data_IF_099696342756
#
_entry.id   IF_099696342756
#
_cell.length_a   1.000
_cell.length_b   1.000
_cell.length_c   1.000
_cell.angle_alpha   90.00
_cell.angle_beta   90.00
_cell.angle_gamma   90.00
#
_symmetry.space_group_name_H-M   'P 1'
#
loop_
_entity.id
_entity.type
_entity.pdbx_description
1 polymer ?
2 non-polymer ?
3 non-polymer ?
4 non-polymer ?
5 water ?
#
# COMPACT_ATOMS: atom_id res chain seq x y z
N UNK A 1 -6.84 -6.45 13.69
CA UNK A 1 -6.71 -7.04 12.29
C UNK A 1 -7.79 -6.33 11.49
N UNK A 2 -7.67 -6.42 10.16
CA UNK A 2 -8.74 -5.93 9.29
C UNK A 2 -8.95 -7.03 8.22
N UNK A 3 -10.11 -7.01 7.59
CA UNK A 3 -10.50 -8.08 6.64
C UNK A 3 -11.19 -7.51 5.38
N UNK A 4 -11.03 -8.20 4.27
CA UNK A 4 -11.74 -7.81 3.03
C UNK A 4 -12.09 -9.11 2.26
N UNK A 5 -13.37 -9.21 1.86
CA UNK A 5 -13.92 -10.37 1.11
C UNK A 5 -14.27 -9.96 -0.32
N UNK A 6 -13.72 -10.68 -1.28
CA UNK A 6 -14.01 -10.37 -2.67
C UNK A 6 -15.43 -10.87 -3.05
N UNK A 7 -15.89 -11.89 -2.33
CA UNK A 7 -17.20 -12.49 -2.66
C UNK A 7 -18.27 -11.47 -2.23
N UNK A 8 -19.00 -10.96 -3.20
CA UNK A 8 -19.99 -9.91 -2.93
C UNK A 8 -19.43 -8.51 -2.83
N UNK A 9 -18.13 -8.36 -3.07
CA UNK A 9 -17.48 -7.01 -2.98
C UNK A 9 -18.07 -5.98 -3.95
N UNK A 10 -18.19 -4.76 -3.46
CA UNK A 10 -18.63 -3.69 -4.30
C UNK A 10 -17.87 -2.38 -3.90
N UNK A 11 -18.10 -1.25 -4.59
CA UNK A 11 -17.38 -0.02 -4.16
C UNK A 11 -17.53 0.36 -2.68
N UNK A 12 -18.74 0.13 -2.16
CA UNK A 12 -19.01 0.43 -0.77
C UNK A 12 -18.21 -0.50 0.19
N UNK A 13 -18.21 -1.81 -0.05
CA UNK A 13 -17.54 -2.69 0.88
C UNK A 13 -15.97 -2.50 0.80
N UNK A 14 -15.50 -2.18 -0.40
CA UNK A 14 -14.05 -1.89 -0.59
C UNK A 14 -13.71 -0.59 0.19
N UNK A 15 -14.55 0.45 0.06
CA UNK A 15 -14.31 1.71 0.80
C UNK A 15 -14.32 1.47 2.31
N UNK A 16 -15.17 0.54 2.79
CA UNK A 16 -15.20 0.22 4.24
C UNK A 16 -13.91 -0.47 4.65
N UNK A 17 -13.37 -1.36 3.77
CA UNK A 17 -12.09 -2.02 4.07
C UNK A 17 -10.93 -0.97 4.16
N UNK A 18 -10.87 -0.07 3.23
CA UNK A 18 -9.79 0.90 3.14
C UNK A 18 -9.89 1.84 4.35
N UNK A 19 -11.14 2.18 4.72
CA UNK A 19 -11.30 2.99 5.99
C UNK A 19 -10.81 2.23 7.26
N UNK A 20 -11.11 0.93 7.36
CA UNK A 20 -10.64 0.04 8.49
C UNK A 20 -9.11 -0.04 8.46
N UNK A 21 -8.53 -0.15 7.24
CA UNK A 21 -7.05 -0.26 7.10
C UNK A 21 -6.41 1.08 7.63
N UNK A 22 -6.91 2.21 7.13
CA UNK A 22 -6.40 3.52 7.62
C UNK A 22 -6.54 3.62 9.18
N UNK A 23 -7.69 3.22 9.65
CA UNK A 23 -8.01 3.37 11.13
C UNK A 23 -7.27 2.39 12.01
N UNK A 24 -6.70 1.33 11.39
CA UNK A 24 -5.87 0.40 12.13
C UNK A 24 -4.45 0.94 12.37
N UNK A 25 -4.04 2.00 11.69
CA UNK A 25 -2.67 2.44 11.81
C UNK A 25 -2.62 3.51 12.91
N UNK A 26 -1.74 3.29 13.87
CA UNK A 26 -1.73 4.22 15.02
C UNK A 26 -1.02 5.55 14.69
N UNK A 27 -1.45 6.62 15.42
CA UNK A 27 -0.88 7.96 15.28
C UNK A 27 -1.21 8.70 16.58
N UNK A 28 -0.34 9.62 16.96
CA UNK A 28 -0.59 10.46 18.14
C UNK A 28 -0.84 11.91 17.73
N UNK A 29 -0.50 12.28 16.50
CA UNK A 29 -0.81 13.59 16.02
C UNK A 29 -1.25 13.63 14.55
N UNK A 30 -1.96 14.69 14.20
CA UNK A 30 -2.21 15.01 12.82
C UNK A 30 -1.45 16.25 12.45
N UNK A 31 -0.97 16.25 11.22
CA UNK A 31 -0.25 17.35 10.63
C UNK A 31 -1.09 17.84 9.47
N UNK A 32 -1.55 19.08 9.59
CA UNK A 32 -2.51 19.65 8.64
C UNK A 32 -3.71 18.73 8.46
N UNK A 33 -4.15 18.21 9.58
CA UNK A 33 -5.30 17.38 9.70
C UNK A 33 -5.16 15.99 9.08
N UNK A 34 -3.94 15.59 8.84
CA UNK A 34 -3.64 14.25 8.20
C UNK A 34 -2.88 13.44 9.26
N UNK A 35 -3.32 12.19 9.60
CA UNK A 35 -2.62 11.38 10.56
C UNK A 35 -1.15 11.20 10.22
N UNK A 36 -0.30 11.36 11.22
CA UNK A 36 1.11 11.26 11.06
C UNK A 36 1.55 9.93 11.62
N UNK A 37 2.02 9.05 10.77
CA UNK A 37 2.41 7.72 11.26
C UNK A 37 3.58 7.82 12.26
N UNK A 38 3.63 6.84 13.14
CA UNK A 38 4.66 6.81 14.21
C UNK A 38 6.12 6.63 13.68
N UNK A 39 7.12 7.24 14.37
CA UNK A 39 8.53 7.02 14.04
C UNK A 39 8.86 5.51 14.14
N UNK A 40 8.32 4.86 15.14
CA UNK A 40 8.74 3.50 15.48
C UNK A 40 7.70 2.84 16.36
N UNK A 41 7.62 1.50 16.27
CA UNK A 41 6.77 0.67 17.12
C UNK A 41 7.59 -0.60 17.40
N UNK A 42 7.68 -1.01 18.66
CA UNK A 42 8.55 -2.14 19.06
C UNK A 42 7.75 -3.42 19.17
N UNK A 43 8.38 -4.50 18.72
CA UNK A 43 7.83 -5.85 18.89
C UNK A 43 6.72 -6.16 17.92
N UNK A 44 5.83 -7.06 18.33
CA UNK A 44 4.78 -7.55 17.45
C UNK A 44 3.83 -6.43 17.03
N UNK A 45 3.68 -5.39 17.87
CA UNK A 45 2.65 -4.36 17.58
C UNK A 45 2.96 -3.53 16.35
N UNK A 46 4.13 -3.74 15.81
CA UNK A 46 4.52 -3.08 14.61
C UNK A 46 3.74 -3.55 13.43
N UNK A 47 3.15 -4.73 13.51
CA UNK A 47 2.60 -5.37 12.27
C UNK A 47 1.10 -5.48 12.36
N UNK A 48 0.40 -5.00 11.32
CA UNK A 48 -1.02 -5.17 11.19
C UNK A 48 -1.25 -6.42 10.29
N UNK A 49 -2.24 -7.24 10.65
CA UNK A 49 -2.63 -8.41 9.82
C UNK A 49 -3.88 -8.08 9.05
N UNK A 50 -3.79 -8.30 7.73
CA UNK A 50 -4.90 -8.01 6.86
C UNK A 50 -5.31 -9.34 6.30
N UNK A 51 -6.51 -9.72 6.58
CA UNK A 51 -7.04 -11.01 6.10
C UNK A 51 -7.83 -10.77 4.84
N UNK A 52 -7.33 -11.35 3.73
CA UNK A 52 -7.99 -11.16 2.44
C UNK A 52 -8.55 -12.45 1.90
N UNK A 53 -9.78 -12.36 1.35
CA UNK A 53 -10.48 -13.61 0.90
C UNK A 53 -10.86 -13.47 -0.55
N UNK A 54 -10.47 -14.50 -1.32
CA UNK A 54 -10.79 -14.44 -2.74
C UNK A 54 -12.24 -14.80 -2.93
N UNK A 55 -12.68 -14.70 -4.16
CA UNK A 55 -14.12 -14.95 -4.40
C UNK A 55 -14.61 -16.33 -3.96
N UNK A 56 -13.76 -17.33 -4.01
CA UNK A 56 -14.09 -18.63 -3.53
C UNK A 56 -13.92 -18.78 -2.05
N UNK A 57 -13.51 -17.75 -1.35
CA UNK A 57 -13.44 -17.92 0.10
C UNK A 57 -12.10 -18.41 0.68
N UNK A 58 -11.16 -18.67 -0.20
CA UNK A 58 -9.78 -18.94 0.19
C UNK A 58 -9.09 -17.69 0.68
N UNK A 59 -8.13 -17.85 1.58
CA UNK A 59 -7.61 -16.64 2.27
C UNK A 59 -6.09 -16.62 2.41
N UNK A 60 -5.53 -15.42 2.35
CA UNK A 60 -4.13 -15.17 2.80
C UNK A 60 -4.18 -14.09 3.92
N UNK A 61 -3.19 -14.14 4.81
CA UNK A 61 -3.05 -13.04 5.77
C UNK A 61 -1.82 -12.25 5.36
N UNK A 62 -1.95 -10.92 5.25
CA UNK A 62 -0.85 -10.15 4.86
C UNK A 62 -0.33 -9.31 6.03
N UNK A 63 0.98 -9.28 6.24
CA UNK A 63 1.53 -8.46 7.38
C UNK A 63 2.02 -7.10 6.85
N UNK A 64 1.59 -6.01 7.51
CA UNK A 64 1.85 -4.67 7.10
C UNK A 64 2.51 -3.89 8.29
N UNK A 65 3.65 -3.30 8.01
CA UNK A 65 4.37 -2.45 8.98
C UNK A 65 3.55 -1.17 9.20
N UNK A 66 3.11 -0.91 10.47
CA UNK A 66 2.14 0.21 10.71
C UNK A 66 2.79 1.64 10.66
N UNK A 67 4.11 1.71 10.66
CA UNK A 67 4.82 2.98 10.56
C UNK A 67 4.98 3.43 9.12
N UNK A 68 4.86 2.50 8.11
CA UNK A 68 5.10 2.99 6.76
C UNK A 68 4.15 2.38 5.65
N UNK A 69 3.27 1.52 6.11
CA UNK A 69 2.23 0.75 5.30
C UNK A 69 2.95 -0.16 4.31
N UNK A 70 4.17 -0.58 4.60
CA UNK A 70 4.90 -1.48 3.70
C UNK A 70 4.51 -2.91 3.97
N UNK A 71 4.22 -3.67 2.92
CA UNK A 71 3.86 -5.07 3.19
C UNK A 71 5.16 -5.86 3.39
N UNK A 72 5.22 -6.70 4.42
CA UNK A 72 6.45 -7.39 4.77
C UNK A 72 6.44 -8.85 4.22
N UNK A 73 5.28 -9.44 4.23
CA UNK A 73 5.09 -10.87 3.85
C UNK A 73 3.71 -11.24 4.05
N UNK A 74 3.42 -12.53 3.89
CA UNK A 74 2.02 -12.99 3.97
C UNK A 74 2.05 -14.50 4.28
N UNK A 75 0.96 -15.00 4.80
CA UNK A 75 0.75 -16.42 5.09
C UNK A 75 -0.32 -16.99 4.17
N UNK A 76 -0.03 -18.15 3.63
CA UNK A 76 -1.02 -18.80 2.74
C UNK A 76 -1.04 -20.29 3.17
N UNK A 77 -2.14 -20.69 3.81
CA UNK A 77 -2.35 -21.97 4.52
C UNK A 77 -1.26 -22.15 5.57
N UNK A 78 -0.33 -23.10 5.34
CA UNK A 78 0.76 -23.32 6.35
C UNK A 78 2.16 -22.81 5.98
N UNK A 79 2.25 -22.01 4.91
CA UNK A 79 3.47 -21.50 4.47
C UNK A 79 3.48 -19.99 4.60
N UNK A 80 4.52 -19.47 5.22
CA UNK A 80 4.76 -18.01 5.17
C UNK A 80 5.74 -17.58 4.10
N UNK A 81 5.55 -16.37 3.57
CA UNK A 81 6.46 -15.79 2.56
C UNK A 81 6.84 -14.38 3.00
N UNK A 82 8.11 -14.05 2.86
CA UNK A 82 8.66 -12.65 3.16
C UNK A 82 9.54 -12.15 2.08
N UNK A 83 9.49 -10.85 1.85
CA UNK A 83 10.46 -10.20 0.99
C UNK A 83 11.87 -10.45 1.46
N UNK A 84 12.78 -10.39 0.50
CA UNK A 84 14.20 -10.59 0.80
C UNK A 84 14.84 -9.21 1.13
N UNK A 85 14.55 -8.73 2.33
CA UNK A 85 15.01 -7.44 2.83
C UNK A 85 15.06 -7.44 4.37
N UNK A 86 15.93 -6.65 4.96
CA UNK A 86 16.06 -6.74 6.42
C UNK A 86 14.78 -6.47 7.23
N UNK A 87 13.98 -5.50 6.82
CA UNK A 87 12.75 -5.20 7.53
C UNK A 87 11.80 -6.38 7.55
N UNK A 88 11.77 -7.15 6.43
CA UNK A 88 10.91 -8.29 6.34
C UNK A 88 11.46 -9.44 7.13
N UNK A 89 12.80 -9.67 7.10
CA UNK A 89 13.33 -10.73 7.93
C UNK A 89 13.06 -10.41 9.42
N UNK A 90 13.16 -9.14 9.83
CA UNK A 90 12.75 -8.76 11.20
C UNK A 90 11.28 -9.10 11.48
N UNK A 91 10.37 -8.81 10.55
CA UNK A 91 8.96 -9.07 10.75
C UNK A 91 8.75 -10.59 10.97
N UNK A 92 9.57 -11.41 10.31
CA UNK A 92 9.38 -12.86 10.34
C UNK A 92 9.71 -13.40 11.75
N UNK A 93 10.34 -12.56 12.55
CA UNK A 93 10.51 -12.86 13.96
C UNK A 93 9.22 -12.74 14.77
N UNK A 94 8.29 -11.94 14.31
CA UNK A 94 7.06 -11.66 15.04
C UNK A 94 5.76 -12.27 14.52
N UNK A 95 5.59 -12.45 13.19
CA UNK A 95 4.31 -12.82 12.61
C UNK A 95 4.44 -14.20 11.92
N UNK A 96 3.36 -14.93 11.92
CA UNK A 96 3.22 -16.23 11.20
C UNK A 96 4.25 -17.23 11.70
N UNK A 97 4.69 -17.06 12.95
CA UNK A 97 5.72 -17.98 13.46
C UNK A 97 5.21 -19.45 13.49
N UNK A 98 3.89 -19.65 13.49
CA UNK A 98 3.35 -20.99 13.49
C UNK A 98 3.23 -21.68 12.11
N UNK A 99 3.67 -21.03 11.04
CA UNK A 99 3.70 -21.63 9.69
C UNK A 99 4.57 -22.85 9.76
N UNK A 100 4.18 -23.92 9.07
CA UNK A 100 5.09 -25.10 8.94
C UNK A 100 6.41 -24.79 8.21
N UNK A 101 6.42 -23.89 7.24
CA UNK A 101 7.68 -23.52 6.55
C UNK A 101 7.63 -22.06 6.16
N UNK A 102 8.77 -21.46 6.06
CA UNK A 102 8.98 -20.05 5.64
C UNK A 102 9.79 -19.93 4.38
N UNK A 103 9.18 -19.37 3.32
CA UNK A 103 9.92 -19.10 2.11
C UNK A 103 10.28 -17.63 2.02
N UNK A 104 11.54 -17.34 1.77
CA UNK A 104 11.97 -15.99 1.49
C UNK A 104 11.80 -15.81 -0.03
N UNK A 105 10.95 -14.85 -0.41
CA UNK A 105 10.87 -14.52 -1.85
C UNK A 105 12.17 -14.04 -2.45
N UNK A 106 12.41 -14.27 -3.76
CA UNK A 106 13.74 -13.94 -4.33
C UNK A 106 13.81 -12.47 -4.86
N UNK A 107 13.17 -11.54 -4.13
CA UNK A 107 13.28 -10.14 -4.39
C UNK A 107 12.87 -9.43 -3.11
N UNK A 108 13.28 -8.19 -3.02
CA UNK A 108 12.70 -7.33 -2.04
C UNK A 108 11.35 -6.77 -2.51
N UNK A 109 10.79 -5.91 -1.67
CA UNK A 109 9.43 -5.38 -1.86
C UNK A 109 9.32 -4.05 -2.60
N UNK A 110 10.42 -3.51 -3.07
CA UNK A 110 10.20 -2.26 -3.74
C UNK A 110 9.85 -2.37 -5.22
N UNK A 111 9.21 -1.31 -5.70
CA UNK A 111 8.59 -1.42 -6.99
C UNK A 111 9.59 -1.80 -8.07
N UNK A 112 10.79 -1.26 -8.01
CA UNK A 112 11.72 -1.57 -9.06
C UNK A 112 12.11 -3.05 -9.12
N UNK A 113 12.46 -3.64 -8.01
CA UNK A 113 12.72 -5.11 -7.93
C UNK A 113 11.55 -5.99 -8.32
N UNK A 114 10.33 -5.58 -7.89
CA UNK A 114 9.14 -6.35 -8.20
C UNK A 114 8.85 -6.28 -9.68
N UNK A 115 8.99 -5.12 -10.33
CA UNK A 115 8.74 -4.98 -11.77
C UNK A 115 9.75 -5.81 -12.59
N UNK A 116 10.99 -5.82 -12.10
CA UNK A 116 12.03 -6.66 -12.73
C UNK A 116 11.62 -8.16 -12.68
N UNK A 117 11.29 -8.65 -11.46
CA UNK A 117 10.79 -10.04 -11.29
C UNK A 117 9.55 -10.38 -12.14
N UNK A 118 8.62 -9.43 -12.21
CA UNK A 118 7.37 -9.63 -12.94
C UNK A 118 7.58 -9.56 -14.43
N UNK A 119 8.65 -8.86 -14.86
CA UNK A 119 8.92 -8.76 -16.31
C UNK A 119 8.13 -7.61 -16.94
N UNK A 120 7.48 -6.77 -16.13
CA UNK A 120 6.72 -5.64 -16.67
C UNK A 120 6.62 -4.50 -15.66
N UNK A 121 6.52 -3.26 -16.17
CA UNK A 121 6.37 -2.13 -15.24
C UNK A 121 4.94 -2.11 -14.78
N UNK A 122 4.66 -1.39 -13.70
CA UNK A 122 3.29 -1.44 -13.36
C UNK A 122 2.34 -0.58 -14.21
N UNK A 123 2.89 0.28 -15.07
CA UNK A 123 2.08 0.97 -16.10
C UNK A 123 1.31 -0.01 -16.97
N UNK A 124 1.83 -1.20 -17.10
CA UNK A 124 1.20 -2.20 -17.98
C UNK A 124 0.37 -3.28 -17.30
N UNK A 125 0.30 -3.25 -15.95
CA UNK A 125 -0.41 -4.30 -15.19
C UNK A 125 -1.79 -3.77 -14.74
N UNK A 126 -2.86 -4.33 -15.29
CA UNK A 126 -4.21 -3.89 -14.84
C UNK A 126 -4.43 -4.09 -13.32
N UNK A 127 -5.06 -3.08 -12.72
CA UNK A 127 -5.47 -3.24 -11.33
C UNK A 127 -7.00 -3.02 -11.17
N UNK A 128 -7.53 -3.40 -10.03
CA UNK A 128 -8.99 -3.40 -9.78
C UNK A 128 -9.29 -4.51 -8.82
N UNK A 129 -10.59 -4.65 -8.50
CA UNK A 129 -11.07 -5.65 -7.61
C UNK A 129 -10.93 -7.07 -8.29
N UNK A 130 -11.22 -7.19 -9.58
CA UNK A 130 -10.96 -8.56 -10.15
C UNK A 130 -9.47 -8.92 -10.12
N UNK A 131 -8.59 -7.95 -10.35
CA UNK A 131 -7.15 -8.22 -10.32
C UNK A 131 -6.73 -8.59 -8.90
N UNK A 132 -7.33 -7.94 -7.89
CA UNK A 132 -7.07 -8.32 -6.48
C UNK A 132 -7.49 -9.76 -6.18
N UNK A 133 -8.67 -10.17 -6.67
CA UNK A 133 -9.12 -11.56 -6.51
C UNK A 133 -8.10 -12.51 -7.14
N UNK A 134 -7.65 -12.18 -8.35
CA UNK A 134 -6.58 -13.03 -9.02
C UNK A 134 -5.30 -13.03 -8.22
N UNK A 135 -4.93 -11.91 -7.66
CA UNK A 135 -3.71 -11.85 -6.90
C UNK A 135 -3.71 -12.74 -5.65
N UNK A 136 -4.81 -12.73 -4.93
CA UNK A 136 -4.90 -13.52 -3.68
C UNK A 136 -4.81 -14.99 -4.13
N UNK A 137 -5.53 -15.29 -5.22
CA UNK A 137 -5.46 -16.67 -5.78
C UNK A 137 -4.02 -17.10 -6.12
N UNK A 138 -3.26 -16.23 -6.80
CA UNK A 138 -1.90 -16.54 -7.21
C UNK A 138 -1.06 -16.82 -5.96
N UNK A 139 -1.24 -16.01 -4.95
CA UNK A 139 -0.40 -16.11 -3.79
C UNK A 139 -0.61 -17.38 -3.00
N UNK A 140 -1.73 -18.05 -3.20
CA UNK A 140 -2.10 -19.24 -2.42
C UNK A 140 -1.09 -20.38 -2.66
N UNK A 141 -0.49 -20.38 -3.84
CA UNK A 141 0.54 -21.39 -4.18
C UNK A 141 1.76 -20.75 -4.83
N UNK A 142 2.92 -21.14 -4.29
CA UNK A 142 4.12 -20.44 -4.64
C UNK A 142 4.45 -20.52 -6.12
N UNK A 143 4.75 -19.39 -6.69
CA UNK A 143 5.25 -19.24 -8.03
C UNK A 143 5.88 -17.83 -8.01
N UNK A 144 7.22 -17.72 -7.98
CA UNK A 144 7.81 -16.40 -7.59
C UNK A 144 7.61 -15.33 -8.70
N UNK A 145 7.67 -15.75 -9.97
CA UNK A 145 7.38 -14.84 -11.08
C UNK A 145 5.95 -14.37 -11.06
N UNK A 146 5.00 -15.26 -10.90
CA UNK A 146 3.54 -14.86 -10.89
C UNK A 146 3.30 -14.00 -9.64
N UNK A 147 3.93 -14.39 -8.53
CA UNK A 147 3.70 -13.66 -7.26
C UNK A 147 4.19 -12.19 -7.37
N UNK A 148 5.29 -11.89 -8.11
CA UNK A 148 5.78 -10.50 -8.25
C UNK A 148 4.63 -9.61 -8.81
N UNK A 149 3.99 -10.07 -9.87
CA UNK A 149 2.86 -9.31 -10.44
C UNK A 149 1.71 -9.25 -9.44
N UNK A 150 1.38 -10.37 -8.79
CA UNK A 150 0.31 -10.37 -7.85
C UNK A 150 0.65 -9.28 -6.78
N UNK A 151 1.87 -9.28 -6.31
CA UNK A 151 2.21 -8.34 -5.19
C UNK A 151 2.13 -6.88 -5.65
N UNK A 152 2.43 -6.57 -6.92
CA UNK A 152 2.26 -5.22 -7.50
C UNK A 152 0.81 -4.84 -7.44
N UNK A 153 -0.07 -5.81 -7.76
CA UNK A 153 -1.57 -5.55 -7.64
C UNK A 153 -1.93 -5.38 -6.17
N UNK A 154 -1.48 -6.24 -5.29
CA UNK A 154 -1.84 -6.17 -3.90
C UNK A 154 -1.39 -4.88 -3.21
N UNK A 155 -0.16 -4.47 -3.47
CA UNK A 155 0.38 -3.22 -2.81
C UNK A 155 -0.47 -2.00 -3.22
N UNK A 156 -0.85 -1.93 -4.53
CA UNK A 156 -1.54 -0.76 -5.02
C UNK A 156 -2.96 -0.73 -4.56
N UNK A 157 -3.61 -1.89 -4.45
CA UNK A 157 -5.09 -1.92 -4.14
C UNK A 157 -5.33 -1.90 -2.61
N UNK A 158 -4.26 -1.97 -1.79
CA UNK A 158 -4.41 -1.99 -0.34
C UNK A 158 -3.64 -0.75 0.20
N UNK A 159 -2.31 -0.87 0.33
CA UNK A 159 -1.44 0.28 0.85
C UNK A 159 -1.59 1.59 0.12
N UNK A 160 -1.55 1.58 -1.22
CA UNK A 160 -1.55 2.82 -1.94
C UNK A 160 -2.95 3.51 -1.87
N UNK A 161 -3.99 2.67 -1.91
CA UNK A 161 -5.40 3.19 -1.71
C UNK A 161 -5.61 3.73 -0.27
N UNK A 162 -4.98 3.09 0.72
CA UNK A 162 -5.07 3.62 2.13
C UNK A 162 -4.35 4.99 2.12
N UNK A 163 -3.22 5.15 1.41
CA UNK A 163 -2.49 6.43 1.47
C UNK A 163 -3.13 7.61 0.73
N UNK A 164 -3.89 7.36 -0.35
CA UNK A 164 -4.41 8.40 -1.21
C UNK A 164 -5.89 8.11 -1.57
N UNK A 165 -6.77 9.03 -1.18
CA UNK A 165 -8.17 8.95 -1.55
C UNK A 165 -8.36 8.79 -3.08
N UNK A 166 -7.55 9.47 -3.88
CA UNK A 166 -7.63 9.40 -5.37
C UNK A 166 -7.44 7.88 -5.85
N UNK A 167 -6.46 7.21 -5.23
CA UNK A 167 -6.20 5.78 -5.60
C UNK A 167 -7.32 4.83 -5.13
N UNK A 168 -7.86 5.08 -3.94
CA UNK A 168 -9.03 4.34 -3.45
C UNK A 168 -10.19 4.49 -4.48
N UNK A 169 -10.48 5.74 -4.86
CA UNK A 169 -11.51 5.96 -5.92
C UNK A 169 -11.19 5.31 -7.29
N UNK A 170 -9.91 5.27 -7.70
CA UNK A 170 -9.50 4.64 -8.96
C UNK A 170 -9.87 3.16 -8.85
N UNK A 171 -9.62 2.53 -7.71
CA UNK A 171 -9.95 1.12 -7.52
C UNK A 171 -11.45 0.87 -7.52
N UNK A 172 -12.16 1.78 -6.89
CA UNK A 172 -13.62 1.67 -6.86
C UNK A 172 -14.21 1.72 -8.28
N UNK A 173 -13.58 2.51 -9.13
CA UNK A 173 -14.01 2.64 -10.54
C UNK A 173 -13.69 1.32 -11.26
N UNK A 174 -12.74 0.55 -10.70
CA UNK A 174 -12.37 -0.72 -11.28
C UNK A 174 -12.94 -1.89 -10.50
N UNK A 175 -14.15 -1.74 -9.95
CA UNK A 175 -14.72 -2.77 -9.06
C UNK A 175 -15.04 -4.03 -9.92
N UNK A 176 -15.41 -3.80 -11.18
CA UNK A 176 -15.89 -5.00 -11.97
C UNK A 176 -15.18 -5.14 -13.32
N UNK A 177 -14.21 -4.29 -13.56
CA UNK A 177 -13.33 -4.22 -14.79
C UNK A 177 -11.99 -3.68 -14.39
N UNK A 178 -10.94 -4.51 -14.50
CA UNK A 178 -9.61 -3.96 -14.38
C UNK A 178 -9.18 -2.97 -15.43
N UNK A 179 -8.27 -2.09 -15.00
CA UNK A 179 -7.65 -1.19 -15.95
C UNK A 179 -6.29 -0.80 -15.43
N UNK A 180 -5.31 -0.58 -16.29
CA UNK A 180 -4.00 -0.21 -15.80
C UNK A 180 -4.13 1.13 -15.05
N UNK A 181 -3.30 1.34 -14.05
CA UNK A 181 -3.35 2.63 -13.28
C UNK A 181 -3.19 3.92 -14.14
N UNK A 182 -3.91 5.01 -13.78
CA UNK A 182 -3.71 6.29 -14.45
C UNK A 182 -2.27 6.75 -14.15
N UNK A 183 -1.70 7.58 -15.03
CA UNK A 183 -0.36 8.18 -14.81
C UNK A 183 -0.38 8.98 -13.48
N UNK A 184 -1.54 9.59 -13.13
CA UNK A 184 -1.68 10.32 -11.82
C UNK A 184 -1.48 9.32 -10.61
N UNK A 185 -2.03 8.12 -10.74
CA UNK A 185 -1.88 7.10 -9.72
C UNK A 185 -0.37 6.79 -9.52
N UNK A 186 0.32 6.44 -10.61
CA UNK A 186 1.75 6.17 -10.57
C UNK A 186 2.55 7.32 -9.93
N UNK A 187 2.15 8.54 -10.33
CA UNK A 187 2.84 9.76 -9.84
C UNK A 187 2.73 9.84 -8.30
N UNK A 188 1.52 9.61 -7.78
CA UNK A 188 1.22 9.72 -6.33
C UNK A 188 1.96 8.66 -5.53
N UNK A 189 1.96 7.42 -6.08
CA UNK A 189 2.71 6.35 -5.42
C UNK A 189 4.16 6.71 -5.23
N UNK A 190 4.76 7.18 -6.29
CA UNK A 190 6.13 7.53 -6.36
C UNK A 190 6.46 8.74 -5.48
N UNK A 191 5.46 9.55 -5.23
CA UNK A 191 5.64 10.81 -4.47
C UNK A 191 5.29 10.77 -2.99
N UNK A 192 4.88 9.61 -2.47
CA UNK A 192 4.29 9.60 -1.16
C UNK A 192 5.32 10.04 -0.12
N UNK A 193 6.54 9.48 -0.21
CA UNK A 193 7.62 9.88 0.71
C UNK A 193 7.92 11.38 0.63
N UNK A 194 8.08 11.87 -0.60
CA UNK A 194 8.31 13.31 -0.94
C UNK A 194 7.23 14.19 -0.31
N UNK A 195 5.99 13.86 -0.61
CA UNK A 195 4.85 14.60 -0.08
C UNK A 195 4.78 14.63 1.44
N UNK A 196 4.96 13.47 2.06
CA UNK A 196 4.88 13.31 3.47
C UNK A 196 5.94 14.22 4.09
N UNK A 197 7.14 14.26 3.51
CA UNK A 197 8.22 15.05 4.10
C UNK A 197 7.89 16.54 3.98
N UNK A 198 7.47 16.96 2.78
CA UNK A 198 7.22 18.40 2.52
C UNK A 198 6.04 18.94 3.35
N UNK A 199 5.01 18.12 3.56
CA UNK A 199 3.88 18.51 4.44
C UNK A 199 4.33 18.67 5.90
N UNK A 200 5.20 17.78 6.36
CA UNK A 200 5.82 17.99 7.66
C UNK A 200 6.78 19.23 7.74
N UNK A 201 7.55 19.51 6.69
CA UNK A 201 8.51 20.67 6.70
C UNK A 201 7.70 21.96 6.60
N UNK A 202 6.54 21.92 5.94
CA UNK A 202 5.60 23.06 5.93
C UNK A 202 5.16 23.59 7.32
N UNK A 203 5.14 22.75 8.35
CA UNK A 203 4.85 23.30 9.67
C UNK A 203 6.18 23.87 10.09
N UNK A 204 6.21 25.14 10.36
CA UNK A 204 7.49 25.80 10.59
C UNK A 204 7.87 26.68 9.39
N UNK A 205 7.15 26.50 8.31
CA UNK A 205 7.38 27.27 7.13
C UNK A 205 6.11 27.90 6.55
N UNK A 206 5.16 28.21 7.39
CA UNK A 206 3.95 28.88 6.98
C UNK A 206 3.16 28.10 5.92
N UNK A 207 3.19 26.79 6.03
CA UNK A 207 2.38 25.98 5.07
C UNK A 207 3.05 25.80 3.71
N UNK A 208 4.27 26.32 3.53
CA UNK A 208 4.98 26.37 2.23
C UNK A 208 5.99 25.22 2.22
N UNK A 209 5.94 24.38 1.17
CA UNK A 209 7.00 23.35 0.92
C UNK A 209 8.42 23.95 0.81
N UNK A 210 9.38 23.33 1.48
CA UNK A 210 10.77 23.68 1.30
C UNK A 210 11.22 23.37 -0.12
N UNK A 211 10.74 22.27 -0.69
CA UNK A 211 11.04 21.85 -2.06
C UNK A 211 9.73 21.40 -2.78
N UNK A 212 9.40 21.92 -3.94
CA UNK A 212 8.12 21.58 -4.55
C UNK A 212 8.05 20.15 -5.00
N UNK A 213 6.88 19.59 -5.05
CA UNK A 213 6.72 18.22 -5.48
C UNK A 213 6.07 18.24 -6.82
N UNK A 214 6.66 17.54 -7.77
CA UNK A 214 6.10 17.53 -9.12
C UNK A 214 5.21 16.24 -9.27
N UNK A 215 3.96 16.46 -9.69
CA UNK A 215 2.96 15.41 -9.89
C UNK A 215 2.36 15.43 -11.30
N UNK A 216 1.82 14.28 -11.72
CA UNK A 216 0.91 14.26 -12.90
C UNK A 216 -0.56 14.39 -12.46
N UNK A 217 -1.36 15.23 -13.07
CA UNK A 217 -2.79 15.29 -12.68
C UNK A 217 -3.77 14.33 -13.38
N UNK A 218 -5.03 14.37 -12.94
CA UNK A 218 -6.15 13.55 -13.47
C UNK A 218 -6.32 13.61 -15.00
N UNK A 219 -5.77 14.64 -15.60
CA UNK A 219 -5.79 14.85 -17.05
C UNK A 219 -4.51 14.48 -17.74
N UNK A 220 -3.54 13.93 -17.03
CA UNK A 220 -2.27 13.53 -17.64
C UNK A 220 -1.32 14.70 -17.72
N UNK A 221 -1.74 15.81 -17.13
CA UNK A 221 -0.96 17.04 -17.10
C UNK A 221 -0.01 17.13 -15.90
N UNK A 222 1.24 17.48 -16.16
CA UNK A 222 2.29 17.60 -15.13
C UNK A 222 2.20 18.93 -14.36
N UNK A 223 2.06 18.84 -13.02
CA UNK A 223 1.79 19.99 -12.13
C UNK A 223 2.78 20.09 -10.95
N UNK A 224 2.84 21.26 -10.35
CA UNK A 224 3.79 21.48 -9.28
C UNK A 224 3.10 21.78 -7.94
N UNK A 225 3.47 21.09 -6.88
CA UNK A 225 2.76 21.25 -5.57
C UNK A 225 3.74 22.04 -4.67
N UNK A 226 3.31 23.23 -4.22
CA UNK A 226 4.20 24.12 -3.45
C UNK A 226 3.80 24.42 -2.02
N UNK A 227 2.58 24.12 -1.64
CA UNK A 227 2.09 24.48 -0.33
C UNK A 227 0.87 23.66 0.08
N UNK A 228 0.47 23.68 1.34
CA UNK A 228 -0.56 22.83 1.87
C UNK A 228 -1.98 23.18 1.43
N UNK A 229 -2.13 24.21 0.64
CA UNK A 229 -3.48 24.56 0.14
C UNK A 229 -3.85 23.72 -1.11
N UNK A 230 -2.93 22.99 -1.67
CA UNK A 230 -3.20 22.20 -2.83
C UNK A 230 -4.20 21.07 -2.52
N UNK A 231 -5.02 20.70 -3.49
CA UNK A 231 -5.99 19.65 -3.30
C UNK A 231 -5.27 18.35 -2.90
N UNK A 232 -4.07 18.12 -3.34
CA UNK A 232 -3.40 16.88 -2.97
C UNK A 232 -3.27 16.78 -1.49
N UNK A 233 -2.95 17.88 -0.83
CA UNK A 233 -2.91 17.97 0.63
C UNK A 233 -4.22 18.03 1.43
N UNK A 234 -5.17 18.80 0.95
CA UNK A 234 -6.45 19.05 1.68
C UNK A 234 -7.46 17.91 1.51
N UNK A 235 -7.35 17.23 0.39
CA UNK A 235 -8.27 16.17 0.06
C UNK A 235 -7.75 14.76 -0.20
N UNK A 236 -6.64 14.61 -0.84
CA UNK A 236 -6.25 13.34 -1.29
C UNK A 236 -5.39 12.45 -0.35
N UNK A 237 -4.20 12.90 0.01
CA UNK A 237 -3.33 12.18 0.94
C UNK A 237 -4.04 11.90 2.29
N UNK A 238 -3.86 10.68 2.85
CA UNK A 238 -4.59 10.24 4.04
C UNK A 238 -3.70 9.85 5.19
N UNK A 239 -2.40 9.67 4.91
CA UNK A 239 -1.41 9.16 5.89
C UNK A 239 -0.06 9.79 5.52
N UNK A 240 0.69 10.19 6.55
CA UNK A 240 1.99 10.76 6.35
C UNK A 240 3.08 9.84 6.90
N UNK A 241 4.02 9.45 6.02
CA UNK A 241 5.23 8.77 6.49
C UNK A 241 6.02 9.74 7.41
N UNK A 242 6.37 9.35 8.60
CA UNK A 242 7.10 10.23 9.50
C UNK A 242 8.47 10.60 8.94
N UNK A 243 8.87 11.88 8.99
CA UNK A 243 10.22 12.27 8.49
C UNK A 243 11.38 11.54 9.15
N UNK A 244 11.18 11.03 10.36
CA UNK A 244 12.24 10.22 10.99
C UNK A 244 12.60 8.96 10.16
N UNK A 245 11.67 8.52 9.33
CA UNK A 245 11.86 7.39 8.42
C UNK A 245 12.20 7.76 7.00
N UNK A 246 12.54 9.01 6.77
CA UNK A 246 12.84 9.54 5.43
C UNK A 246 14.33 10.04 5.28
X LIG B 1 16.61 -7.47 -4.17
X LIG B 1 15.53 -7.64 -5.06
X LIG B 1 16.55 -8.62 -3.17
X LIG B 1 17.09 -8.31 -1.88
X LIG B 1 16.71 -10.09 -3.65
X LIG B 1 17.74 -10.28 -4.59
X LIG C 1 -14.59 -8.36 -8.23
X LIG C 1 -15.02 -9.20 -9.31
X LIG C 1 -15.43 -8.69 -6.97
X LIG C 1 -15.25 -10.08 -6.63
X LIG C 1 -16.91 -8.25 -7.21
X LIG C 1 -17.76 -8.66 -6.15
X LIG D 1 5.72 -1.26 -1.27
X LIG D 1 4.77 -2.18 -0.54
X LIG D 1 5.57 -2.91 0.49
X LIG D 1 6.97 -3.29 -0.01
X LIG D 1 7.81 -3.67 1.24
X LIG D 1 9.25 -3.62 0.95
X LIG D 1 10.02 -2.52 0.74
X LIG D 1 9.55 -1.29 0.77
X LIG D 1 11.31 -2.66 0.46
X LIG D 1 3.55 -1.52 0.27
X LIG D 1 2.85 -2.28 0.87
X LIG D 1 3.28 -0.33 0.23
X LIG D 1 5.82 0.04 -1.64
X LIG D 1 7.12 0.27 -2.39
X LIG D 1 5.08 0.98 -1.33
X LIG E 1 -0.11 27.51 -2.97
X LIG E 1 0.40 28.60 -3.89
X LIG E 1 -0.62 29.02 -4.95
X LIG E 1 -1.36 27.82 -5.57
X LIG E 1 -1.89 26.86 -4.50
X LIG E 1 -2.60 25.65 -5.17
X LIG E 1 2.00 30.07 -2.67
X LIG E 1 2.15 31.22 -1.70
X LIG E 1 0.71 29.70 -2.98
X LIG E 1 0.02 29.79 -5.95
X LIG E 1 -2.46 28.32 -6.30
X LIG E 1 -0.79 26.48 -3.69
X LIG E 1 -1.67 24.76 -5.83
X LIG E 1 3.01 29.52 -3.20
#
# INVERSE_FOLDING_TARGET
DVSFRLSGADPSSYGMFIKDLRNALPHTEKVYNIPLLLPSVSGAGRYLLMHLFNYDGNTITVAVDVTNVYIMGYLALTTSYFFNEPAADLASQYVFRSARRKITLPYSGNYERLQIAAGKPREKIPIGLPALDTAISTLLHYDSTAAAGALLVLIQTTAEAARFKYIEQQIQERAYRDEVPSSATISLENSWSGLSKQIQLAQGNNGVFRTPTVLVDSKGNRVQITNVTSNVVTSNIQLLLNTKNI
GOL C1 O1 C2 O2 C3 O3
GOL C1 O1 C2 O2 C3 O3
AAG N1 C1 C2 C4 C5 N2 C6 N3 N4 C3 O1 O2 C8 C9 O4
NAG C1 C2 C3 C4 C5 C6 C7 C8 N2 O3 O4 O5 O6 O7
#
